data_IF_612663113818
#
_entry.id   IF_612663113818
#
_cell.length_a   1.000
_cell.length_b   1.000
_cell.length_c   1.000
_cell.angle_alpha   90.00
_cell.angle_beta   90.00
_cell.angle_gamma   90.00
#
_symmetry.space_group_name_H-M   'P 1'
#
loop_
_entity.id
_entity.type
_entity.pdbx_description
1 polymer ?
#
# COMPACT_ATOMS: atom_id res chain seq x y z
N UNK A 1 1.87 -2.37 43.01
CA UNK A 1 2.62 -1.30 41.09
C UNK A 1 1.64 -2.39 39.82
N UNK A 2 1.12 -1.90 38.75
CA UNK A 2 0.32 -2.16 37.54
C UNK A 2 1.69 -1.78 36.51
N UNK A 3 2.54 -3.43 36.43
CA UNK A 3 3.31 -3.28 34.73
C UNK A 3 1.82 -3.13 34.04
N UNK A 4 1.64 -2.31 33.22
CA UNK A 4 1.30 -1.88 32.22
C UNK A 4 1.97 -2.07 30.87
N UNK A 5 1.95 -3.61 29.94
CA UNK A 5 2.67 -3.41 29.41
C UNK A 5 2.36 -2.81 27.74
N UNK A 6 3.96 -2.02 27.98
CA UNK A 6 3.45 -0.79 26.80
C UNK A 6 4.02 -1.60 25.69
N UNK A 7 3.43 -0.94 24.41
CA UNK A 7 3.55 -1.57 23.06
C UNK A 7 5.02 -1.13 22.34
N UNK A 8 5.59 -1.78 21.39
CA UNK A 8 7.05 -0.89 21.04
C UNK A 8 6.47 0.15 20.54
N UNK A 9 5.66 0.96 19.50
CA UNK A 9 5.64 2.10 19.26
C UNK A 9 5.65 3.08 20.70
N UNK A 10 5.02 2.64 21.60
CA UNK A 10 4.73 3.87 22.67
C UNK A 10 5.72 4.05 23.58
N UNK A 11 6.72 2.42 23.04
CA UNK A 11 7.81 2.31 24.30
C UNK A 11 8.67 3.44 23.26
N UNK A 12 9.27 3.16 21.98
CA UNK A 12 10.07 4.09 21.26
C UNK A 12 9.42 5.53 21.71
N UNK A 13 8.67 5.69 21.67
CA UNK A 13 8.35 7.75 21.74
C UNK A 13 8.86 7.80 23.29
N UNK A 14 8.56 6.72 24.45
CA UNK A 14 8.65 7.11 25.97
C UNK A 14 10.14 7.55 25.94
N UNK A 15 10.95 6.34 25.38
CA UNK A 15 12.34 6.13 25.27
C UNK A 15 13.20 7.19 24.38
N UNK A 16 12.32 7.91 23.65
CA UNK A 16 12.74 8.92 22.40
C UNK A 16 13.52 8.47 21.69
N UNK A 17 13.62 6.66 21.64
CA UNK A 17 14.56 6.18 20.48
C UNK A 17 13.66 6.07 19.16
N UNK A 18 14.17 6.58 17.92
CA UNK A 18 13.58 6.44 16.78
C UNK A 18 13.08 5.00 16.59
N UNK A 19 11.97 5.07 16.35
CA UNK A 19 11.50 3.95 15.82
C UNK A 19 12.04 3.11 14.48
N UNK A 20 12.37 2.06 14.27
CA UNK A 20 13.32 1.33 13.45
C UNK A 20 12.58 1.57 12.02
N UNK A 21 13.19 1.90 11.10
CA UNK A 21 12.55 1.90 9.91
C UNK A 21 12.35 0.77 9.26
N UNK A 22 11.04 0.76 8.76
CA UNK A 22 11.00 -0.81 8.06
C UNK A 22 11.41 -0.63 6.88
N UNK A 23 12.25 -1.57 6.44
CA UNK A 23 13.30 -2.13 5.36
C UNK A 23 12.41 -1.71 4.04
N UNK A 24 12.81 -1.87 2.74
CA UNK A 24 12.23 -1.49 1.94
C UNK A 24 11.62 -2.45 1.44
N UNK A 25 10.07 -2.33 1.38
CA UNK A 25 9.05 -3.83 0.82
C UNK A 25 9.67 -3.77 -0.84
N UNK A 26 10.39 -3.13 -1.77
CA UNK A 26 10.48 -3.64 -2.68
C UNK A 26 9.57 -3.43 -3.43
N UNK A 27 8.87 -3.88 -4.37
CA UNK A 27 7.61 -3.52 -5.23
C UNK A 27 6.38 -4.27 -4.47
N UNK A 28 5.75 -3.50 -4.00
CA UNK A 28 4.66 -4.23 -3.25
C UNK A 28 3.10 -3.68 -4.56
N UNK A 29 2.68 -4.80 -4.41
CA UNK A 29 1.44 -4.82 -5.05
C UNK A 29 0.15 -4.18 -4.63
N UNK A 30 -0.53 -3.60 -4.80
CA UNK A 30 -2.17 -2.71 -4.06
C UNK A 30 -3.01 -3.32 -4.48
N UNK A 31 -4.21 -3.79 -4.05
CA UNK A 31 -5.47 -4.38 -4.30
C UNK A 31 -5.88 -3.01 -5.37
N UNK A 32 -6.65 -3.26 -6.35
CA UNK A 32 -7.93 -2.27 -6.92
C UNK A 32 -9.08 -2.82 -7.26
N UNK A 33 -9.95 -2.35 -6.99
CA UNK A 33 -11.32 -2.85 -7.60
C UNK A 33 -12.03 -1.90 -8.42
N UNK A 34 -12.23 -2.22 -9.95
CA UNK A 34 -12.42 -2.10 -10.89
C UNK A 34 -13.83 -2.56 -11.50
N UNK A 35 -14.96 -2.19 -11.76
CA UNK A 35 -15.90 -2.51 -12.53
C UNK A 35 -16.00 -3.49 -13.63
N UNK A 36 -16.04 -4.79 -13.56
CA UNK A 36 -16.08 -5.93 -14.40
C UNK A 36 -14.57 -6.60 -14.60
N UNK A 37 -13.98 -5.97 -13.42
CA UNK A 37 -12.39 -6.45 -12.89
C UNK A 37 -12.51 -7.37 -11.99
N UNK A 38 -12.53 -9.09 -12.03
CA UNK A 38 -12.23 -9.61 -10.59
C UNK A 38 -10.68 -9.47 -10.47
N UNK A 39 -9.97 -8.93 -9.27
CA UNK A 39 -8.73 -8.91 -8.80
C UNK A 39 -7.84 -8.37 -9.89
N UNK A 40 -8.11 -6.68 -9.46
CA UNK A 40 -6.97 -6.06 -10.36
C UNK A 40 -5.51 -6.08 -9.43
N UNK A 41 -4.49 -5.83 -9.54
CA UNK A 41 -3.26 -5.30 -8.62
C UNK A 41 -2.15 -4.45 -9.15
N UNK A 42 -2.37 -3.18 -8.73
CA UNK A 42 -1.40 -2.33 -9.23
C UNK A 42 0.07 -2.67 -8.94
N UNK A 43 0.72 -2.43 -9.34
CA UNK A 43 1.81 -2.17 -9.17
C UNK A 43 2.09 -0.30 -8.22
N UNK A 44 2.78 -0.56 -6.91
CA UNK A 44 3.09 0.92 -6.13
C UNK A 44 4.63 0.90 -6.34
N UNK A 45 4.61 2.15 -7.54
CA UNK A 45 6.04 2.83 -7.78
C UNK A 45 5.89 4.13 -7.15
N UNK A 46 6.79 4.18 -5.78
CA UNK A 46 7.11 5.38 -5.06
C UNK A 46 8.01 6.32 -5.91
N UNK A 47 8.47 6.14 -6.78
CA UNK A 47 9.23 7.06 -7.02
C UNK A 47 8.81 7.65 -8.80
N UNK A 48 7.60 6.70 -9.44
CA UNK A 48 6.92 7.47 -10.40
C UNK A 48 5.80 8.42 -10.06
N UNK A 49 6.16 9.87 -10.75
CA UNK A 49 5.34 11.01 -10.48
C UNK A 49 4.12 10.79 -10.62
N UNK A 50 3.91 9.70 -11.82
CA UNK A 50 2.32 9.55 -12.90
C UNK A 50 1.73 8.05 -12.42
N UNK A 51 0.71 7.88 -12.46
CA UNK A 51 -0.24 6.36 -12.47
C UNK A 51 -0.21 5.88 -13.62
N UNK A 52 0.34 5.00 -14.32
CA UNK A 52 0.20 4.10 -15.65
C UNK A 52 -0.84 3.02 -15.59
N UNK A 53 -2.17 3.21 -16.68
CA UNK A 53 -2.65 2.00 -16.78
C UNK A 53 -2.76 1.80 -18.13
N UNK A 54 -2.44 0.01 -18.10
CA UNK A 54 -2.01 -0.66 -19.50
C UNK A 54 -3.30 -0.25 -20.36
N UNK A 55 -3.24 0.07 -22.00
CA UNK A 55 -4.19 -0.07 -22.74
C UNK A 55 -5.06 -1.20 -22.42
N UNK A 56 -5.10 -2.41 -21.92
CA UNK A 56 -5.85 -3.41 -22.39
C UNK A 56 -6.82 -3.49 -21.18
N UNK A 57 -6.42 -2.81 -19.98
CA UNK A 57 -6.93 -2.59 -18.87
C UNK A 57 -7.77 -1.64 -18.98
N UNK A 58 -7.54 -0.45 -19.39
CA UNK A 58 -8.12 0.82 -20.26
C UNK A 58 -9.62 0.11 -20.40
N UNK A 59 -8.99 -1.00 -22.10
CA UNK A 59 -10.21 -1.33 -22.74
C UNK A 59 -11.39 -1.87 -21.86
N UNK A 60 -10.70 -2.75 -21.16
CA UNK A 60 -11.66 -3.73 -20.71
C UNK A 60 -13.01 -2.82 -19.56
N UNK A 61 -12.27 -1.98 -18.87
CA UNK A 61 -12.70 -0.69 -18.67
C UNK A 61 -14.06 0.00 -18.66
N UNK A 62 -13.51 0.66 -20.25
CA UNK A 62 -14.05 1.40 -20.92
C UNK A 62 -15.71 0.30 -21.88
N UNK A 63 -15.37 -1.39 -21.93
CA UNK A 63 -16.68 -2.13 -22.59
C UNK A 63 -17.41 -2.53 -21.23
N UNK A 64 -16.98 -2.28 -19.74
CA UNK A 64 -18.05 -2.58 -18.72
C UNK A 64 -18.83 -1.30 -18.59
N UNK A 65 -18.75 0.01 -19.48
CA UNK A 65 -19.68 1.06 -19.28
C UNK A 65 -20.93 0.97 -20.71
N UNK A 66 -20.58 0.09 -21.46
CA UNK A 66 -21.52 -0.08 -22.38
C UNK A 66 -22.52 -1.31 -21.89
#
# INVERSE_FOLDING_TARGET
MARTPLNEHCSAVLLKKLPEKLGDPGKFLIPCDFPGMADCLALADLGASINLMPYSVWKRLSLSDL
#
